data_IF_346540971100
#
_entry.id   IF_346540971100
#
_cell.length_a   1.000
_cell.length_b   1.000
_cell.length_c   1.000
_cell.angle_alpha   90.00
_cell.angle_beta   90.00
_cell.angle_gamma   90.00
#
_symmetry.space_group_name_H-M   'P 1'
#
loop_
_entity.id
_entity.type
_entity.pdbx_description
1 polymer ?
#
# COMPACT_ATOMS: atom_id res chain seq x y z
N UNK A 1 -20.97 -44.09 -19.75
CA UNK A 1 -20.67 -42.90 -19.18
C UNK A 1 -18.79 -42.92 -18.76
N UNK A 2 -18.39 -41.54 -20.04
CA UNK A 2 -16.98 -41.30 -19.70
C UNK A 2 -17.06 -40.19 -18.99
N UNK A 3 -16.21 -41.19 -17.80
CA UNK A 3 -15.88 -39.75 -16.91
C UNK A 3 -15.05 -38.81 -17.27
N UNK A 4 -15.63 -37.23 -17.86
CA UNK A 4 -14.33 -36.42 -18.20
C UNK A 4 -13.42 -36.36 -16.49
N UNK A 5 -12.08 -36.72 -16.71
CA UNK A 5 -11.21 -36.28 -15.96
C UNK A 5 -10.62 -34.41 -16.24
N UNK A 6 -11.25 -33.67 -15.40
CA UNK A 6 -10.55 -32.21 -15.20
C UNK A 6 -9.02 -32.61 -15.51
N UNK A 7 -8.65 -31.40 -16.51
CA UNK A 7 -7.25 -31.33 -16.23
C UNK A 7 -6.62 -30.93 -14.93
N UNK A 8 -5.50 -31.45 -14.21
CA UNK A 8 -5.00 -31.46 -13.07
C UNK A 8 -4.13 -29.94 -13.69
N UNK A 9 -4.48 -28.44 -13.38
CA UNK A 9 -2.87 -27.78 -13.50
C UNK A 9 -1.95 -28.45 -12.50
N UNK A 10 -0.91 -28.55 -12.67
CA UNK A 10 0.45 -28.52 -12.49
C UNK A 10 0.16 -26.96 -12.12
N UNK A 11 0.82 -26.47 -10.66
CA UNK A 11 1.27 -25.29 -10.80
C UNK A 11 2.06 -24.69 -11.15
N UNK A 12 1.60 -23.48 -11.78
CA UNK A 12 2.90 -22.60 -12.89
C UNK A 12 4.26 -22.37 -11.29
N UNK A 13 4.88 -22.52 -12.18
CA UNK A 13 6.16 -22.78 -11.36
C UNK A 13 6.75 -21.45 -10.52
N UNK A 14 5.82 -21.21 -9.60
CA UNK A 14 6.23 -19.86 -8.39
C UNK A 14 7.84 -20.40 -8.27
N UNK A 15 8.39 -19.60 -8.58
CA UNK A 15 9.69 -19.33 -7.77
C UNK A 15 9.37 -18.42 -6.79
N UNK A 16 8.81 -18.79 -5.51
CA UNK A 16 9.07 -18.19 -3.79
C UNK A 16 10.13 -17.67 -3.55
N UNK A 17 10.90 -18.14 -4.07
CA UNK A 17 12.20 -17.66 -3.13
C UNK A 17 12.70 -16.41 -4.13
N UNK A 18 12.81 -16.09 -5.52
CA UNK A 18 13.05 -15.43 -6.38
C UNK A 18 11.71 -14.13 -6.40
N UNK A 19 10.55 -14.26 -6.13
CA UNK A 19 9.89 -13.28 -5.98
C UNK A 19 9.07 -12.67 -4.27
N UNK A 20 10.16 -13.00 -3.10
CA UNK A 20 10.15 -12.83 -2.13
C UNK A 20 11.90 -11.98 -2.08
N UNK A 21 12.74 -12.20 -3.14
CA UNK A 21 13.81 -11.52 -2.87
C UNK A 21 13.92 -9.82 -2.35
N UNK A 22 12.65 -9.27 -3.00
CA UNK A 22 12.78 -7.66 -2.54
C UNK A 22 11.97 -7.19 -1.09
N UNK A 23 11.88 -8.53 -0.27
CA UNK A 23 11.73 -8.06 0.73
C UNK A 23 12.97 -9.30 1.93
N UNK A 24 14.21 -9.63 1.40
CA UNK A 24 15.48 -9.85 1.58
C UNK A 24 15.65 -8.69 2.88
N UNK A 25 16.45 -8.90 4.14
CA UNK A 25 16.56 -7.91 4.72
C UNK A 25 15.58 -6.76 5.70
N UNK A 26 14.26 -7.12 5.26
CA UNK A 26 13.21 -6.50 5.68
C UNK A 26 13.19 -7.08 7.34
N UNK A 27 13.09 -6.67 8.07
CA UNK A 27 12.91 -6.63 9.76
C UNK A 27 11.99 -6.10 10.28
N UNK A 28 10.96 -7.06 10.80
CA UNK A 28 10.04 -5.83 11.81
C UNK A 28 10.00 -6.01 13.15
N UNK A 29 10.85 -4.42 12.99
CA UNK A 29 11.49 -4.20 14.24
C UNK A 29 10.81 -3.46 16.05
N UNK A 30 9.48 -2.81 15.44
CA UNK A 30 9.21 -2.33 16.16
C UNK A 30 8.01 -1.24 16.03
N UNK A 31 6.99 -1.02 17.39
CA UNK A 31 5.84 -0.19 16.85
C UNK A 31 6.14 1.19 17.36
N UNK A 32 6.26 1.84 16.63
CA UNK A 32 6.29 3.48 17.23
C UNK A 32 5.48 4.66 16.67
N UNK A 33 5.37 5.55 17.40
CA UNK A 33 4.44 6.24 17.29
C UNK A 33 4.72 7.46 16.09
N UNK A 34 3.78 8.00 14.96
CA UNK A 34 4.67 8.84 14.19
C UNK A 34 5.22 10.27 14.70
N UNK A 35 5.08 10.69 15.39
CA UNK A 35 5.69 11.65 16.36
C UNK A 35 7.14 11.38 16.86
N UNK A 36 7.60 10.32 17.17
CA UNK A 36 8.21 9.44 17.03
C UNK A 36 9.20 9.31 16.23
N UNK A 37 8.61 8.68 15.03
CA UNK A 37 9.79 8.36 13.74
C UNK A 37 9.85 9.60 13.05
N UNK A 38 8.82 11.21 13.35
CA UNK A 38 9.18 11.62 12.28
C UNK A 38 9.26 13.44 13.17
N UNK A 39 9.94 13.55 14.54
CA UNK A 39 10.01 14.65 15.20
C UNK A 39 9.91 16.05 14.65
N UNK A 40 10.46 16.37 13.74
CA UNK A 40 10.44 17.47 13.17
C UNK A 40 9.24 17.62 12.32
N UNK A 41 8.06 17.11 12.26
CA UNK A 41 7.08 16.83 11.08
C UNK A 41 5.85 17.01 12.30
N UNK A 42 5.23 18.41 11.97
CA UNK A 42 4.11 19.02 12.81
C UNK A 42 3.06 17.91 13.36
N UNK A 43 2.97 18.20 14.40
CA UNK A 43 1.98 17.45 15.81
C UNK A 43 0.62 17.35 14.21
N UNK A 44 0.22 18.74 13.75
CA UNK A 44 -1.07 18.91 12.79
C UNK A 44 -0.95 18.35 11.69
N UNK A 45 0.06 17.74 11.04
CA UNK A 45 -0.07 17.70 9.37
C UNK A 45 -0.80 15.88 9.90
N UNK A 46 -1.52 15.48 8.91
CA UNK A 46 -1.93 14.58 8.38
C UNK A 46 -1.58 13.88 7.36
N UNK A 47 -0.55 12.46 7.40
CA UNK A 47 -0.36 12.19 6.28
C UNK A 47 -1.48 10.71 5.49
N UNK A 48 -1.49 11.35 4.30
CA UNK A 48 -2.31 10.66 3.33
C UNK A 48 -1.99 9.89 2.11
N UNK A 49 -1.91 8.54 1.47
CA UNK A 49 -2.29 8.35 0.16
C UNK A 49 -1.96 8.38 -0.87
N UNK A 50 -1.32 8.37 -2.08
CA UNK A 50 -0.64 8.76 -2.88
C UNK A 50 0.25 10.35 -3.57
N UNK A 51 -0.11 11.20 -4.40
CA UNK A 51 0.28 12.26 -4.75
C UNK A 51 -0.43 13.72 -4.04
N UNK A 52 0.46 14.85 -4.01
CA UNK A 52 -0.64 15.54 -3.94
C UNK A 52 -2.03 15.83 -3.96
N UNK A 53 -2.61 16.39 -3.05
CA UNK A 53 -4.45 17.03 -3.62
C UNK A 53 -4.24 18.44 -4.40
N UNK A 54 -4.92 18.06 -5.57
CA UNK A 54 -4.78 19.01 -6.49
C UNK A 54 -6.45 19.96 -6.60
N UNK A 55 -6.73 19.33 -5.83
CA UNK A 55 -8.34 19.13 -5.97
C UNK A 55 -9.29 18.73 -4.77
N UNK A 56 -10.40 19.16 -4.80
CA UNK A 56 -11.04 18.73 -3.25
C UNK A 56 -10.71 17.41 -2.73
N UNK A 57 -10.32 17.24 -2.07
CA UNK A 57 -10.17 15.73 -0.74
C UNK A 57 -11.24 14.56 -1.34
N UNK A 58 -11.12 13.29 -1.32
CA UNK A 58 -12.35 12.73 -1.43
C UNK A 58 -13.54 12.77 -0.04
N UNK A 59 -14.48 12.09 -0.23
CA UNK A 59 -15.15 11.93 1.26
C UNK A 59 -14.39 11.26 1.87
N UNK A 60 -14.45 9.69 1.25
CA UNK A 60 -13.59 9.16 2.53
C UNK A 60 -12.40 9.35 3.44
N UNK A 61 -11.31 10.04 2.22
CA UNK A 61 -10.19 10.65 3.42
C UNK A 61 -10.43 11.84 4.08
N UNK A 62 -11.61 12.60 3.69
CA UNK A 62 -12.44 13.76 4.87
C UNK A 62 -12.66 12.96 6.11
N UNK A 63 -13.64 12.13 5.86
CA UNK A 63 -13.81 11.41 7.16
C UNK A 63 -13.04 10.46 8.44
N UNK A 64 -11.79 10.70 7.29
CA UNK A 64 -10.76 9.76 7.51
C UNK A 64 -9.88 10.70 8.83
N UNK A 65 -9.65 12.10 8.19
CA UNK A 65 -9.20 13.22 8.51
C UNK A 65 -10.33 13.54 9.70
N UNK A 66 -11.28 13.56 9.84
CA UNK A 66 -12.04 13.95 11.27
C UNK A 66 -11.94 12.93 12.21
N UNK A 67 -11.78 11.95 11.98
CA UNK A 67 -11.68 10.51 12.98
C UNK A 67 -10.15 10.86 13.65
N UNK A 68 -9.03 11.19 12.72
CA UNK A 68 -7.87 11.04 13.29
C UNK A 68 -7.66 12.60 14.01
N UNK A 69 -8.50 13.31 13.59
CA UNK A 69 -8.69 14.86 14.68
C UNK A 69 -8.99 14.61 15.81
N UNK A 70 -10.59 13.79 15.75
CA UNK A 70 -11.04 13.68 17.24
C UNK A 70 -10.02 12.95 17.64
N UNK A 71 -9.54 11.92 17.62
CA UNK A 71 -8.38 11.07 18.41
C UNK A 71 -7.45 11.16 18.70
N UNK A 72 -7.08 12.22 17.95
CA UNK A 72 -5.66 13.52 18.54
C UNK A 72 -6.49 14.43 19.73
N UNK A 73 -7.60 14.44 20.16
CA UNK A 73 -8.12 15.33 20.60
C UNK A 73 -8.02 16.63 19.95
N UNK A 74 -7.82 17.01 18.51
CA UNK A 74 -7.57 18.47 18.39
C UNK A 74 -8.88 18.89 17.86
N UNK A 75 -9.61 18.23 17.75
CA UNK A 75 -11.17 18.71 17.54
C UNK A 75 -12.03 18.09 18.90
N UNK A 76 -12.94 19.05 19.23
CA UNK A 76 -14.11 18.89 20.10
C UNK A 76 -15.48 17.69 19.50
N UNK A 77 -15.98 17.81 18.11
CA UNK A 77 -16.73 16.82 17.56
C UNK A 77 -16.39 16.76 16.25
N UNK A 78 -17.44 16.50 15.37
CA UNK A 78 -17.19 16.19 13.85
C UNK A 78 -17.15 17.42 13.12
N UNK A 79 -18.07 18.44 13.54
CA UNK A 79 -18.10 19.95 12.86
C UNK A 79 -17.26 20.57 12.95
N UNK A 80 -16.22 20.69 14.64
CA UNK A 80 -15.52 21.45 14.57
C UNK A 80 -14.06 21.00 13.48
N UNK A 81 -14.04 19.54 13.73
CA UNK A 81 -13.08 18.74 13.30
C UNK A 81 -13.30 18.93 11.45
N UNK A 82 -14.38 19.35 10.59
CA UNK A 82 -14.82 19.46 9.35
C UNK A 82 -14.04 20.92 9.20
N UNK A 83 -14.59 22.03 10.37
CA UNK A 83 -14.29 23.37 9.88
C UNK A 83 -12.73 23.61 9.98
N UNK A 84 -11.96 22.67 11.02
CA UNK A 84 -10.49 22.85 10.60
C UNK A 84 -9.63 22.20 9.16
N UNK A 85 -10.80 20.99 8.42
CA UNK A 85 -10.29 20.50 7.38
C UNK A 85 -10.19 22.08 6.41
N UNK A 86 -11.63 22.59 5.99
CA UNK A 86 -11.94 23.36 5.32
C UNK A 86 -10.99 24.92 5.69
N UNK A 87 -10.87 25.14 6.53
CA UNK A 87 -10.28 26.48 6.85
C UNK A 87 -8.57 26.09 6.66
N UNK A 88 -7.92 25.17 6.49
CA UNK A 88 -6.54 24.94 6.20
C UNK A 88 -5.98 24.78 7.00
N UNK A 89 -6.60 24.55 8.92
CA UNK A 89 -5.92 24.70 10.04
C UNK A 89 -5.21 22.78 10.07
N UNK A 90 -5.36 21.99 9.04
CA UNK A 90 -4.83 20.71 8.94
C UNK A 90 -4.16 20.66 7.67
N UNK A 91 -2.99 20.04 7.67
CA UNK A 91 -2.08 20.38 6.34
C UNK A 91 -2.12 18.63 6.01
N UNK A 92 -2.52 18.70 4.72
CA UNK A 92 -2.47 17.13 4.45
C UNK A 92 -1.05 17.19 3.44
N UNK A 93 0.26 15.98 3.53
CA UNK A 93 0.78 15.84 2.74
C UNK A 93 0.97 13.95 2.15
N UNK A 94 1.54 13.59 1.17
CA UNK A 94 1.61 12.54 0.78
C UNK A 94 2.52 11.89 2.15
N UNK A 95 2.21 10.60 2.31
CA UNK A 95 3.03 9.75 3.35
C UNK A 95 3.99 9.35 3.07
N UNK A 96 4.53 8.73 1.39
CA UNK A 96 5.40 8.00 0.93
C UNK A 96 6.68 9.24 1.09
N UNK A 97 6.16 10.57 0.82
CA UNK A 97 7.53 11.52 0.93
C UNK A 97 8.09 11.24 2.34
N UNK A 98 7.41 10.84 3.92
CA UNK A 98 8.13 10.39 4.65
C UNK A 98 8.51 9.07 5.03
N UNK A 99 8.24 8.32 4.16
CA UNK A 99 8.49 7.01 4.51
C UNK A 99 7.79 6.17 5.05
N UNK A 100 6.34 6.43 4.58
CA UNK A 100 5.35 6.11 5.27
C UNK A 100 4.60 5.67 4.20
N UNK A 101 4.03 4.80 4.38
CA UNK A 101 2.85 4.18 3.36
C UNK A 101 1.45 3.81 4.35
N UNK A 102 0.58 4.60 3.75
CA UNK A 102 -0.84 3.97 4.43
C UNK A 102 -1.73 3.90 3.45
N UNK A 103 -2.87 2.52 3.62
CA UNK A 103 -3.76 2.06 3.01
C UNK A 103 -5.18 2.74 2.80
N UNK A 104 -5.65 2.96 1.59
CA UNK A 104 -6.81 3.14 1.19
C UNK A 104 -6.76 4.63 1.32
N UNK A 105 -8.08 5.09 2.31
CA UNK A 105 -8.54 6.45 2.87
C UNK A 105 -8.02 6.74 4.09
N UNK A 106 -6.85 5.63 4.82
CA UNK A 106 -6.08 6.00 5.95
C UNK A 106 -5.15 7.34 5.92
N UNK A 107 -5.67 8.24 6.72
CA UNK A 107 -4.60 9.30 7.12
C UNK A 107 -3.70 8.73 8.44
N UNK A 108 -2.66 9.28 8.59
CA UNK A 108 -1.45 9.35 9.64
C UNK A 108 -1.40 10.31 10.05
N UNK A 109 -1.81 10.24 12.04
CA UNK A 109 -1.83 11.28 12.60
C UNK A 109 -0.78 10.66 13.57
N UNK A 110 -0.17 12.17 14.86
CA UNK A 110 1.31 12.25 15.25
C UNK A 110 0.93 11.23 16.56
N UNK A 111 -0.28 10.91 17.03
CA UNK A 111 -0.21 10.22 17.88
C UNK A 111 -0.59 8.34 17.60
N UNK A 112 -0.77 8.38 16.28
CA UNK A 112 -1.18 6.89 15.46
C UNK A 112 0.18 5.91 15.20
N UNK A 113 -0.14 4.77 16.09
CA UNK A 113 1.39 3.94 15.96
C UNK A 113 1.64 3.12 14.30
N UNK A 114 2.95 3.29 14.41
CA UNK A 114 3.64 2.82 13.09
C UNK A 114 4.18 1.35 13.20
N UNK A 115 4.30 0.22 12.43
CA UNK A 115 5.50 -0.76 12.27
C UNK A 115 6.23 0.08 11.56
N UNK A 116 7.40 -0.76 12.26
CA UNK A 116 8.38 0.07 11.68
C UNK A 116 9.49 -1.24 10.80
N UNK A 117 9.32 -1.09 10.01
CA UNK A 117 10.24 -2.73 9.14
C UNK A 117 11.69 -1.85 8.58
N UNK A 118 12.34 -2.53 8.15
CA UNK A 118 14.05 -2.03 7.67
C UNK A 118 15.24 -2.87 8.21
N UNK A 119 16.22 -2.25 7.81
CA UNK A 119 17.65 -2.54 8.72
C UNK A 119 18.70 -1.71 9.09
N UNK A 120 19.41 -2.10 9.34
CA UNK A 120 20.47 -0.75 9.92
C UNK A 120 21.07 0.07 9.39
N UNK A 121 20.73 0.05 7.75
CA UNK A 121 20.65 1.16 7.12
C UNK A 121 19.46 2.09 6.67
N UNK A 122 18.04 2.05 7.04
CA UNK A 122 17.03 2.46 7.15
C UNK A 122 15.93 1.55 7.18
N UNK A 123 15.10 2.41 7.49
CA UNK A 123 13.09 2.26 7.89
C UNK A 123 12.08 2.73 7.31
N UNK A 124 11.37 2.14 6.86
CA UNK A 124 10.06 2.35 6.63
C UNK A 124 8.74 2.22 7.64
N UNK A 125 7.72 2.60 7.01
CA UNK A 125 6.69 2.57 8.22
C UNK A 125 5.42 2.54 7.35
N UNK A 126 4.42 1.86 8.31
CA UNK A 126 3.00 1.67 7.75
C UNK A 126 2.03 2.32 9.27
N UNK A 127 0.94 2.54 8.75
CA UNK A 127 0.29 2.60 10.24
C UNK A 127 -0.48 1.00 10.42
N UNK A 128 -0.87 0.91 11.57
CA UNK A 128 -1.36 -0.46 12.22
C UNK A 128 -2.56 -0.45 12.01
N UNK A 129 -2.86 -1.61 10.95
CA UNK A 129 -4.39 -2.01 10.43
C UNK A 129 -5.40 -2.60 11.71
N UNK A 130 -6.65 -1.16 11.74
CA UNK A 130 -7.18 -1.93 13.23
C UNK A 130 -8.17 -3.10 12.85
N UNK A 131 -8.62 -3.33 11.85
CA UNK A 131 -9.75 -4.16 11.69
C UNK A 131 -10.60 -4.00 10.75
N UNK A 132 -10.89 -5.51 9.94
CA UNK A 132 -12.24 -5.31 9.35
C UNK A 132 -13.08 -4.26 9.03
N UNK A 133 -14.08 -4.03 8.00
CA UNK A 133 -14.77 -2.91 8.12
C UNK A 133 -15.75 -2.88 9.18
N UNK A 134 -16.41 -1.94 10.47
CA UNK A 134 -16.04 -0.59 9.91
C UNK A 134 -14.41 -0.13 10.38
N UNK A 135 -13.74 0.60 9.68
CA UNK A 135 -12.21 0.61 9.89
C UNK A 135 -12.11 2.06 9.45
N UNK A 136 -11.06 3.05 10.43
CA UNK A 136 -11.14 4.29 9.49
C UNK A 136 -10.64 4.56 7.83
N UNK A 137 -9.14 3.29 7.87
CA UNK A 137 -8.59 2.95 6.32
C UNK A 137 -9.96 2.79 5.41
N UNK A 138 -11.09 2.84 5.64
CA UNK A 138 -12.34 2.35 4.59
C UNK A 138 -13.11 4.04 4.52
N UNK A 139 -12.41 4.68 5.31
CA UNK A 139 -13.18 6.65 5.24
C UNK A 139 -14.25 6.60 5.58
N UNK A 140 -14.66 5.40 6.61
CA UNK A 140 -15.92 5.49 6.88
C UNK A 140 -16.75 6.46 8.25
N UNK A 141 -17.51 7.07 8.42
CA UNK A 141 -18.05 8.04 9.52
C UNK A 141 -18.89 7.06 10.80
N UNK A 142 -18.56 5.62 10.36
CA UNK A 142 -19.75 4.78 11.56
C UNK A 142 -18.72 5.36 12.61
N UNK A 143 -19.54 5.49 13.45
CA UNK A 143 -19.03 4.82 14.94
C UNK A 143 -18.50 3.79 15.72
N UNK A 144 -18.06 3.64 16.31
CA UNK A 144 -16.60 2.47 16.69
C UNK A 144 -15.35 2.34 15.73
N UNK A 145 -15.16 3.08 14.73
CA UNK A 145 -13.90 3.34 13.82
C UNK A 145 -12.50 3.87 15.06
N UNK A 146 -13.04 4.76 15.23
CA UNK A 146 -12.14 5.48 16.91
C UNK A 146 -11.78 4.60 17.73
N UNK A 147 -12.84 3.64 17.96
CA UNK A 147 -12.16 3.36 19.41
C UNK A 147 -11.85 1.75 18.76
N UNK A 148 -11.91 1.48 17.75
CA UNK A 148 -11.29 0.16 16.99
C UNK A 148 -9.54 1.47 16.97
N UNK A 149 -9.39 2.27 16.53
CA UNK A 149 -8.29 2.56 16.03
C UNK A 149 -7.65 3.10 17.31
N UNK A 150 -8.25 3.00 19.07
CA UNK A 150 -7.43 3.29 20.24
C UNK A 150 -6.91 2.00 20.69
N UNK A 151 -7.98 1.42 20.23
CA UNK A 151 -7.89 -0.94 21.18
C UNK A 151 -6.26 -0.77 20.50
N UNK A 152 -6.26 -0.60 18.85
CA UNK A 152 -4.80 -0.95 17.78
C UNK A 152 -4.32 -0.35 18.60
N UNK A 153 -3.92 0.78 18.89
CA UNK A 153 -2.81 1.82 19.41
C UNK A 153 -2.26 1.92 20.80
N UNK A 154 -3.05 1.30 21.81
CA UNK A 154 -2.71 0.62 23.03
C UNK A 154 -1.76 -0.76 22.38
N UNK A 155 -2.56 -1.31 21.99
CA UNK A 155 -2.32 -3.09 22.05
C UNK A 155 -0.61 -2.73 21.00
N UNK A 156 -0.51 -2.06 20.20
CA UNK A 156 0.42 -1.85 19.48
C UNK A 156 1.74 -1.43 20.08
N UNK A 157 1.72 -0.04 20.90
CA UNK A 157 2.51 0.24 21.82
C UNK A 157 2.97 -0.58 23.12
N UNK A 158 1.69 -0.82 23.84
CA UNK A 158 2.17 -1.81 25.14
C UNK A 158 2.52 -3.30 25.05
N UNK A 159 1.85 -3.84 24.03
CA UNK A 159 2.27 -5.72 23.87
C UNK A 159 2.96 -5.49 22.74
N UNK A 160 2.73 -4.96 20.97
CA UNK A 160 3.87 -5.73 19.91
C UNK A 160 5.27 -4.85 20.31
N UNK A 161 5.43 -3.67 21.08
CA UNK A 161 6.50 -3.45 20.71
C UNK A 161 7.43 -3.81 21.28
N UNK A 162 7.60 -4.38 23.10
CA UNK A 162 8.06 -4.70 23.40
C UNK A 162 8.93 -6.23 22.76
N UNK A 163 7.75 -6.61 22.39
CA UNK A 163 8.21 -7.96 21.67
C UNK A 163 8.93 -8.13 20.29
N UNK A 164 8.43 -6.87 20.05
CA UNK A 164 8.97 -7.24 18.41
C UNK A 164 10.76 -6.09 18.57
N UNK A 165 11.02 -5.03 19.61
CA UNK A 165 12.62 -5.17 19.93
C UNK A 165 12.66 -6.10 20.44
N UNK A 166 12.42 -6.89 21.24
CA UNK A 166 13.77 -8.30 22.14
C UNK A 166 13.40 -9.07 20.59
N UNK A 167 12.54 -9.45 19.95
CA UNK A 167 12.36 -10.74 18.98
C UNK A 167 11.96 -9.83 17.26
N UNK A 168 12.57 -9.32 16.79
CA UNK A 168 12.43 -9.04 15.65
C UNK A 168 12.25 -10.04 14.48
N UNK A 169 11.09 -9.59 13.64
CA UNK A 169 10.77 -10.66 12.63
C UNK A 169 11.03 -10.43 11.27
N UNK A 170 12.41 -11.27 10.79
CA UNK A 170 12.53 -11.29 9.06
C UNK A 170 10.85 -11.22 8.14
N UNK A 171 10.87 -10.82 7.31
CA UNK A 171 9.72 -10.69 6.56
C UNK A 171 9.92 -11.63 5.22
N UNK A 172 11.35 -11.44 5.01
CA UNK A 172 11.38 -12.69 4.37
C UNK A 172 10.83 -14.44 3.74
N UNK A 173 10.46 -14.99 4.65
CA UNK A 173 10.04 -15.92 5.04
C UNK A 173 8.38 -16.38 5.57
N UNK A 174 7.88 -15.26 5.43
CA UNK A 174 6.56 -15.02 5.57
C UNK A 174 6.07 -14.78 4.22
N UNK A 175 6.92 -13.82 3.54
CA UNK A 175 6.35 -14.15 1.91
C UNK A 175 6.62 -15.32 1.16
N UNK A 176 7.51 -15.81 1.22
CA UNK A 176 7.70 -16.86 0.75
C UNK A 176 6.87 -18.26 1.32
N UNK A 177 6.26 -17.97 2.65
CA UNK A 177 5.13 -18.91 2.88
C UNK A 177 3.79 -19.02 2.79
N UNK A 178 3.88 -17.27 2.09
CA UNK A 178 2.43 -17.09 1.88
C UNK A 178 2.08 -17.43 0.13
N UNK A 179 3.00 -17.05 -0.91
CA UNK A 179 3.62 -17.46 -2.19
C UNK A 179 2.98 -18.69 -2.44
N UNK A 180 3.88 -19.78 -1.74
CA UNK A 180 3.81 -21.36 -1.53
C UNK A 180 2.37 -22.15 -1.15
N UNK A 181 1.67 -21.00 -0.34
CA UNK A 181 -0.11 -21.39 0.19
C UNK A 181 -0.98 -20.12 -0.64
N UNK A 182 -1.01 -19.95 -1.95
CA UNK A 182 -1.93 -19.38 -2.58
C UNK A 182 -2.30 -17.58 -2.06
N UNK A 183 -1.29 -17.46 -1.58
CA UNK A 183 -1.69 -15.93 -1.31
C UNK A 183 -0.53 -15.13 -2.09
N UNK A 184 -1.04 -13.83 -2.82
CA UNK A 184 0.15 -12.83 -3.25
C UNK A 184 0.26 -12.16 -2.35
N UNK A 185 -0.11 -11.79 -1.27
CA UNK A 185 -0.07 -10.78 -0.06
C UNK A 185 -0.38 -9.30 0.11
N UNK A 186 -1.38 -9.01 -0.98
CA UNK A 186 -1.90 -7.70 -1.19
C UNK A 186 -3.16 -7.88 -0.85
N UNK A 187 -3.90 -8.96 -1.92
CA UNK A 187 -5.25 -8.85 -1.45
C UNK A 187 -6.16 -10.21 -0.65
N UNK A 188 -5.14 -10.79 -0.48
CA UNK A 188 -5.52 -12.40 0.41
C UNK A 188 -4.05 -12.36 0.61
N UNK A 189 -4.19 -12.28 2.04
CA UNK A 189 -2.99 -12.14 3.22
C UNK A 189 -3.40 -12.81 4.51
N UNK A 190 -4.17 -13.87 4.41
CA UNK A 190 -4.41 -14.87 5.36
C UNK A 190 -3.51 -15.60 5.97
N UNK A 191 -2.78 -16.36 4.46
CA UNK A 191 -1.64 -17.22 5.32
C UNK A 191 -0.67 -16.28 5.62
N UNK A 192 0.02 -15.36 4.98
CA UNK A 192 1.46 -14.15 5.50
C UNK A 192 0.84 -13.63 6.73
N UNK A 193 -0.71 -13.16 7.16
CA UNK A 193 -1.08 -13.50 8.57
C UNK A 193 -0.58 -14.37 9.90
N UNK A 194 -0.88 -15.24 8.75
CA UNK A 194 -0.82 -16.30 10.22
C UNK A 194 0.95 -16.90 10.71
N UNK A 195 1.66 -16.83 9.13
CA UNK A 195 2.70 -17.19 9.63
C UNK A 195 3.64 -15.82 10.46
N UNK A 196 3.75 -14.59 9.85
CA UNK A 196 3.84 -13.92 10.88
C UNK A 196 3.65 -13.93 12.35
N UNK A 197 2.49 -13.54 12.83
CA UNK A 197 1.82 -14.12 14.25
C UNK A 197 2.38 -15.23 14.86
N UNK A 198 2.68 -16.26 13.50
CA UNK A 198 2.99 -17.32 14.51
C UNK A 198 4.82 -17.38 14.92
N UNK A 199 5.27 -16.48 13.68
CA UNK A 199 7.14 -15.78 13.84
C UNK A 199 7.11 -14.51 15.12
N UNK A 200 6.00 -14.31 16.15
CA UNK A 200 6.27 -13.35 17.14
C UNK A 200 6.35 -13.55 18.71
N UNK A 201 7.18 -13.73 18.61
CA UNK A 201 7.48 -14.34 19.91
C UNK A 201 7.06 -14.14 21.10
N UNK A 202 6.69 -14.79 22.03
CA UNK A 202 6.23 -14.45 23.33
C UNK A 202 4.36 -13.41 23.20
N UNK A 203 4.07 -13.68 22.06
CA UNK A 203 2.60 -13.35 22.04
C UNK A 203 1.65 -14.26 22.28
N UNK A 204 0.65 -13.79 23.42
CA UNK A 204 -0.21 -14.53 24.20
C UNK A 204 -1.54 -15.10 23.16
N UNK A 205 -1.86 -15.88 23.76
CA UNK A 205 -3.20 -16.89 22.73
C UNK A 205 -4.40 -15.76 22.39
N UNK A 206 -4.60 -15.12 23.60
CA UNK A 206 -5.38 -14.14 23.09
C UNK A 206 -5.68 -13.32 21.93
N UNK A 207 -4.22 -12.78 22.08
CA UNK A 207 -3.55 -11.88 21.19
C UNK A 207 -3.05 -12.19 20.08
N UNK A 208 -3.02 -13.59 19.41
CA UNK A 208 -2.57 -14.39 18.38
C UNK A 208 -3.77 -14.55 17.31
N UNK A 209 -5.20 -15.07 18.76
CA UNK A 209 -6.42 -14.76 18.00
C UNK A 209 -7.36 -13.83 17.30
N UNK A 210 -6.73 -12.67 18.19
CA UNK A 210 -7.58 -11.34 17.53
C UNK A 210 -6.46 -10.52 16.53
N UNK A 211 -5.27 -11.07 16.14
CA UNK A 211 -4.89 -10.58 15.21
C UNK A 211 -4.82 -11.47 13.92
N UNK A 212 -5.27 -12.93 14.15
CA UNK A 212 -5.74 -13.88 12.92
C UNK A 212 -6.71 -13.34 12.21
N UNK A 213 -7.63 -12.87 13.31
CA UNK A 213 -9.21 -12.66 12.98
C UNK A 213 -9.22 -10.96 12.05
N UNK A 214 -7.68 -10.18 11.98
CA UNK A 214 -7.75 -9.41 11.36
C UNK A 214 -6.80 -9.66 10.12
N UNK A 215 -6.33 -10.20 8.92
CA UNK A 215 -5.90 -10.36 8.15
C UNK A 215 -5.13 -9.47 7.41
N UNK A 216 -5.98 -7.95 7.94
CA UNK A 216 -5.45 -6.60 7.17
C UNK A 216 -4.26 -6.07 8.33
N UNK A 217 -3.89 -7.02 9.43
CA UNK A 217 -2.50 -6.53 10.12
C UNK A 217 -1.46 -6.75 9.36
N UNK A 218 -1.07 -7.77 8.90
CA UNK A 218 -0.18 -8.33 7.84
C UNK A 218 0.71 -7.42 6.70
N UNK A 219 -1.13 -6.78 6.14
CA UNK A 219 -0.77 -5.70 5.05
C UNK A 219 0.00 -4.62 5.00
N UNK A 220 -0.40 -4.63 6.28
CA UNK A 220 0.46 -2.89 6.38
C UNK A 220 1.64 -3.20 6.69
N UNK A 221 2.05 -4.12 7.13
CA UNK A 221 3.89 -4.57 7.91
C UNK A 221 3.95 -4.84 6.24
N UNK A 222 3.58 -5.48 5.40
CA UNK A 222 4.35 -5.63 4.10
C UNK A 222 4.19 -4.26 3.32
N UNK A 223 3.08 -3.30 3.43
CA UNK A 223 3.05 -2.42 3.26
C UNK A 223 4.89 -1.28 3.60
N UNK A 224 4.78 -1.22 4.73
CA UNK A 224 5.98 -0.99 5.22
C UNK A 224 6.99 -1.49 4.70
N UNK A 225 6.72 -2.82 4.52
CA UNK A 225 8.41 -3.50 3.97
C UNK A 225 8.99 -3.56 2.39
N UNK A 226 7.50 -2.88 1.74
CA UNK A 226 8.04 -2.97 0.14
C UNK A 226 8.24 -0.94 -0.35
N UNK A 227 7.69 -0.37 1.01
CA UNK A 227 8.06 1.47 0.61
C UNK A 227 9.44 1.37 1.52
N UNK A 228 10.17 0.28 2.54
CA UNK A 228 11.68 0.64 2.60
C UNK A 228 11.83 0.05 1.25
N UNK A 229 11.56 -0.81 0.75
CA UNK A 229 12.36 -1.59 -0.22
C UNK A 229 12.69 -0.68 -1.49
N UNK A 230 11.78 0.36 -1.91
CA UNK A 230 11.46 0.93 -2.89
C UNK A 230 12.43 2.35 -2.67
N UNK A 231 12.51 2.47 -1.54
CA UNK A 231 13.62 3.68 -0.71
C UNK A 231 14.64 3.75 -0.43
N UNK A 232 15.16 1.98 -0.47
CA UNK A 232 16.49 1.51 -0.53
C UNK A 232 16.99 1.32 -1.89
N UNK A 233 16.19 1.46 -2.71
CA UNK A 233 16.64 1.39 -4.14
C UNK A 233 17.18 3.21 -4.25
N UNK A 234 18.03 2.72 -5.23
CA UNK A 234 19.17 3.92 -5.76
C UNK A 234 18.85 4.33 -6.98
N UNK A 235 17.74 3.63 -8.16
CA UNK A 235 17.32 4.05 -9.18
C UNK A 235 15.59 3.17 -9.02
N UNK A 236 14.90 4.18 -10.28
CA UNK A 236 13.70 2.99 -10.26
C UNK A 236 12.72 4.18 -9.80
N UNK A 237 12.06 3.64 -8.87
CA UNK A 237 10.24 4.09 -8.31
C UNK A 237 10.84 4.40 -6.81
N UNK A 238 10.69 5.22 -6.32
CA UNK A 238 10.55 6.11 -4.67
C UNK A 238 9.28 6.02 -4.39
N UNK A 239 8.32 6.40 -4.90
CA UNK A 239 6.99 6.37 -4.34
C UNK A 239 5.75 5.91 -5.41
N UNK A 240 4.87 5.37 -5.16
CA UNK A 240 3.80 4.78 -5.94
C UNK A 240 2.14 4.38 -4.93
N UNK A 241 1.21 5.50 -5.55
CA UNK A 241 0.04 5.05 -5.11
C UNK A 241 -1.34 6.15 -5.87
N UNK A 242 -2.52 5.80 -5.83
CA UNK A 242 -3.18 6.52 -5.43
C UNK A 242 -4.08 7.34 -4.02
N UNK A 243 -4.77 8.49 -4.78
CA UNK A 243 -5.37 9.47 -3.27
C UNK A 243 -6.94 9.09 -4.01
N UNK A 244 -7.23 8.77 -4.72
CA UNK A 244 -8.47 8.80 -5.39
C UNK A 244 -9.21 9.50 -6.40
N UNK A 245 -8.38 10.61 -6.53
CA UNK A 245 -8.22 11.14 -7.50
C UNK A 245 -7.62 11.36 -8.61
N UNK A 246 -6.16 10.89 -8.26
CA UNK A 246 -4.97 10.96 -8.66
C UNK A 246 -3.90 9.52 -8.67
N UNK A 247 -3.93 8.87 -9.74
CA UNK A 247 -2.94 7.84 -9.41
C UNK A 247 -1.54 8.01 -9.46
N UNK A 248 -0.69 8.19 -9.28
CA UNK A 248 0.88 8.32 -9.46
C UNK A 248 2.20 8.23 -8.71
N UNK A 249 3.28 8.22 -9.35
CA UNK A 249 4.55 7.14 -8.99
C UNK A 249 5.80 9.39 -8.85
N UNK A 250 6.27 8.61 -8.59
CA UNK A 250 7.68 9.22 -8.12
C UNK A 250 9.05 8.84 -8.09
N UNK A 251 10.19 9.10 -9.46
CA UNK A 251 11.37 8.12 -9.55
C UNK A 251 12.44 9.14 -8.44
N UNK A 252 13.25 8.39 -8.23
CA UNK A 252 14.69 8.83 -7.46
C UNK A 252 15.04 10.05 -7.54
N UNK A 253 15.39 11.08 -7.57
CA UNK A 253 15.71 12.31 -8.15
C UNK A 253 14.46 13.18 -8.80
N UNK A 254 13.60 12.84 -8.34
CA UNK A 254 12.19 13.47 -8.87
C UNK A 254 11.90 13.97 -7.86
N UNK A 255 11.88 15.86 -7.47
CA UNK A 255 11.40 16.54 -6.80
C UNK A 255 9.25 16.89 -6.84
N UNK A 256 9.06 15.99 -7.70
CA UNK A 256 7.63 16.21 -7.75
C UNK A 256 6.52 14.26 -8.03
N UNK A 257 6.10 14.38 -7.90
CA UNK A 257 4.91 13.12 -8.60
C UNK A 257 4.37 12.90 -9.72
N UNK A 258 4.32 12.54 -10.56
CA UNK A 258 3.88 12.42 -12.14
C UNK A 258 2.87 11.13 -11.64
N UNK A 259 1.62 12.16 -12.69
CA UNK A 259 0.29 11.48 -11.96
C UNK A 259 -0.61 11.67 -13.50
N UNK A 260 -1.67 10.57 -12.80
CA UNK A 260 -2.65 10.74 -14.17
C UNK A 260 -4.10 10.57 -13.45
N UNK A 261 -5.31 10.72 -14.16
CA UNK A 261 -6.69 10.70 -13.10
C UNK A 261 -6.38 9.17 -12.67
N UNK A 262 -7.39 9.22 -11.30
CA UNK A 262 -7.28 8.29 -10.87
C UNK A 262 -8.89 7.39 -11.27
N UNK A 263 -8.76 6.23 -12.11
CA UNK A 263 -10.47 5.57 -12.26
C UNK A 263 -10.52 4.52 -11.55
N UNK A 264 -11.76 4.11 -11.25
CA UNK A 264 -12.20 2.94 -10.59
C UNK A 264 -11.53 1.77 -10.45
N UNK A 265 -10.99 0.69 -9.49
CA UNK A 265 -10.37 -0.58 -9.92
C UNK A 265 -11.88 -1.08 -10.51
N UNK A 266 -11.59 -2.05 -11.45
CA UNK A 266 -12.33 -2.82 -11.78
C UNK A 266 -12.29 -4.74 -11.31
N UNK A 267 -13.90 -5.14 -10.65
CA UNK A 267 -13.94 -6.32 -9.98
C UNK A 267 -14.92 -6.65 -9.72
N UNK A 268 -14.72 -7.21 -8.30
CA UNK A 268 -16.14 -8.07 -7.68
C UNK A 268 -16.57 -6.83 -6.98
N UNK A 269 -17.95 -6.50 -6.85
CA UNK A 269 -18.93 -5.94 -5.76
C UNK A 269 -19.33 -6.71 -4.51
N UNK A 270 -19.29 -6.17 -3.70
CA UNK A 270 -19.83 -6.46 -2.50
C UNK A 270 -21.31 -7.21 -2.46
N UNK A 271 -22.01 -7.84 -1.75
CA UNK A 271 -23.63 -7.74 -2.24
C UNK A 271 -24.29 -6.74 -1.57
N UNK A 272 -25.07 -5.96 -2.19
CA UNK A 272 -25.93 -4.95 -2.07
C UNK A 272 -25.25 -3.86 -2.07
N UNK A 273 -23.70 -3.65 -2.97
CA UNK A 273 -23.33 -2.54 -3.58
C UNK A 273 -22.94 -1.82 -5.36
N UNK A 274 -23.79 -3.01 -6.04
CA UNK A 274 -23.56 -2.80 -7.08
C UNK A 274 -23.58 -1.84 -7.55
N UNK A 275 -24.98 -0.93 -7.73
CA UNK A 275 -25.12 0.59 -8.04
C UNK A 275 -24.26 1.59 -7.33
N UNK A 276 -23.31 1.55 -6.79
CA UNK A 276 -22.43 2.30 -5.84
C UNK A 276 -21.86 2.85 -6.53
N UNK A 277 -21.23 4.05 -6.49
CA UNK A 277 -20.26 4.31 -7.10
C UNK A 277 -19.15 4.33 -6.50
N UNK A 278 -18.34 4.22 -7.53
CA UNK A 278 -17.11 3.62 -6.87
C UNK A 278 -16.00 4.53 -7.20
N UNK A 279 -15.11 5.39 -5.75
CA UNK A 279 -13.13 6.13 -6.12
C UNK A 279 -12.82 5.78 -6.90
N UNK A 280 -12.17 6.22 -7.33
CA UNK A 280 -10.72 6.19 -7.80
C UNK A 280 -10.07 5.25 -7.05
N UNK A 281 -8.89 4.67 -7.63
CA UNK A 281 -7.95 4.22 -7.17
C UNK A 281 -7.03 4.98 -6.40
N UNK A 282 -7.11 4.42 -5.13
CA UNK A 282 -6.73 5.12 -3.91
C UNK A 282 -5.95 4.12 -2.60
N UNK A 283 -4.94 4.30 -2.33
CA UNK A 283 -4.17 3.52 -1.07
C UNK A 283 -2.46 3.93 -1.46
N UNK A 284 -1.93 3.41 -1.02
CA UNK A 284 -0.19 3.30 -1.09
C UNK A 284 0.17 1.89 -1.31
N UNK A 285 -0.92 0.95 -0.74
CA UNK A 285 -0.91 -0.07 -1.06
C UNK A 285 0.07 -0.80 -2.43
N UNK A 286 -0.49 0.17 -3.78
CA UNK A 286 0.38 -0.25 -4.42
C UNK A 286 2.12 -0.69 -4.54
N UNK A 287 2.83 0.08 -3.75
CA UNK A 287 4.40 -0.35 -3.01
C UNK A 287 4.49 -1.65 -3.24
N UNK A 288 3.28 -2.55 -2.68
CA UNK A 288 3.23 -4.15 -2.66
C UNK A 288 3.19 -4.73 -4.00
N UNK A 289 2.40 -4.48 -4.97
CA UNK A 289 2.22 -4.78 -6.39
C UNK A 289 3.46 -4.62 -7.10
N UNK A 290 4.17 -2.74 -7.01
CA UNK A 290 5.26 -2.71 -7.52
C UNK A 290 6.18 -3.17 -7.22
N UNK A 291 6.74 -3.58 -5.81
CA UNK A 291 7.72 -4.57 -5.01
C UNK A 291 7.56 -6.23 -5.77
N UNK A 292 7.19 -6.47 -6.72
CA UNK A 292 6.85 -7.65 -7.40
C UNK A 292 5.78 -8.66 -6.72
N UNK A 293 5.18 -8.08 -5.67
CA UNK A 293 3.90 -9.27 -4.93
C UNK A 293 2.47 -8.49 -5.60
N UNK A 294 1.49 -9.01 -5.01
CA UNK A 294 0.21 -8.48 -5.20
C UNK A 294 -0.12 -9.08 -6.75
N UNK A 295 -0.73 -8.18 -7.64
CA UNK A 295 -1.30 -8.15 -9.11
C UNK A 295 0.02 -8.77 -9.94
N UNK A 296 1.30 -8.53 -9.01
CA UNK A 296 2.42 -9.35 -10.25
C UNK A 296 2.57 -10.90 -9.75
N UNK A 297 2.02 -10.98 -8.88
CA UNK A 297 1.97 -12.57 -8.26
C UNK A 297 0.85 -13.38 -8.49
N UNK A 298 -0.20 -12.90 -9.35
CA UNK A 298 -1.47 -13.59 -8.86
C UNK A 298 -1.13 -14.89 -9.82
N UNK A 299 -0.48 -15.00 -10.02
CA UNK A 299 -0.40 -16.52 -10.47
C UNK A 299 0.18 -17.68 -9.30
N UNK A 300 0.90 -17.28 -8.65
CA UNK A 300 0.40 -17.66 -7.00
C UNK A 300 -0.76 -17.75 -6.41
N UNK A 301 -1.70 -16.96 -6.54
CA UNK A 301 -2.92 -16.63 -6.15
C UNK A 301 -4.47 -17.71 -6.97
N UNK A 302 -4.28 -18.88 -6.70
CA UNK A 302 -5.79 -19.41 -8.08
C UNK A 302 -7.23 -18.73 -7.37
N UNK A 303 -6.88 -18.84 -6.35
CA UNK A 303 -8.44 -18.94 -6.03
C UNK A 303 -9.01 -16.95 -6.50
N UNK A 304 -7.90 -16.16 -6.08
CA UNK A 304 -8.34 -14.62 -6.21
C UNK A 304 -7.97 -14.68 -7.78
N UNK A 305 -7.75 -15.26 -8.92
CA UNK A 305 -7.68 -15.37 -10.27
C UNK A 305 -8.66 -16.69 -10.67
N UNK A 306 -9.38 -16.81 -10.08
CA UNK A 306 -10.70 -17.41 -10.83
C UNK A 306 -11.66 -16.79 -10.01
N UNK A 307 -11.86 -15.73 -8.75
CA UNK A 307 -12.71 -14.71 -8.74
C UNK A 307 -12.42 -13.62 -9.45
N UNK A 308 -11.46 -13.28 -10.31
CA UNK A 308 -11.34 -12.01 -11.12
C UNK A 308 -11.13 -12.62 -12.53
N UNK A 309 -11.53 -13.76 -13.20
CA UNK A 309 -11.12 -14.86 -14.20
C UNK A 309 -11.42 -13.06 -15.82
N UNK A 310 -12.55 -12.89 -15.41
CA UNK A 310 -13.27 -12.00 -16.32
C UNK A 310 -12.57 -10.59 -16.67
N UNK A 311 -11.79 -10.20 -15.20
CA UNK A 311 -11.64 -8.60 -15.39
C UNK A 311 -9.47 -8.95 -15.34
N UNK A 312 -9.11 -9.55 -15.32
CA UNK A 312 -7.84 -10.07 -15.36
C UNK A 312 -7.46 -9.72 -16.67
N UNK A 313 -6.19 -9.20 -17.53
CA UNK A 313 -5.83 -9.97 -18.53
C UNK A 313 -5.31 -11.31 -19.16
N UNK A 314 -5.04 -11.93 -20.14
CA UNK A 314 -4.32 -12.82 -20.22
C UNK A 314 -2.96 -12.85 -19.86
N UNK A 315 -2.12 -14.06 -20.05
CA UNK A 315 -0.98 -14.01 -19.51
C UNK A 315 -0.24 -13.58 -18.97
N UNK A 316 -1.10 -13.71 -17.61
CA UNK A 316 -0.23 -13.06 -16.56
C UNK A 316 1.35 -13.25 -16.43
N UNK A 317 1.60 -14.32 -16.36
CA UNK A 317 3.31 -14.69 -16.37
C UNK A 317 4.07 -14.25 -17.27
N UNK A 318 3.48 -13.57 -18.41
CA UNK A 318 4.61 -13.08 -19.44
C UNK A 318 4.27 -11.38 -18.92
N UNK A 319 3.21 -10.86 -18.92
CA UNK A 319 2.58 -9.49 -18.54
C UNK A 319 3.83 -9.30 -17.10
N UNK A 320 4.09 -10.35 -15.73
CA UNK A 320 5.19 -10.33 -14.75
C UNK A 320 6.60 -9.61 -15.67
N UNK A 321 6.88 -11.37 -16.66
CA UNK A 321 8.48 -11.09 -16.99
C UNK A 321 8.59 -9.59 -18.29
N UNK A 322 7.41 -9.15 -18.69
CA UNK A 322 7.48 -8.02 -19.26
C UNK A 322 7.67 -6.77 -18.62
N UNK A 323 7.11 -6.77 -17.18
CA UNK A 323 7.07 -5.25 -16.59
C UNK A 323 8.47 -5.66 -15.07
N UNK A 324 8.41 -6.58 -14.78
CA UNK A 324 9.56 -7.10 -13.24
C UNK A 324 10.68 -7.24 -13.55
N UNK A 325 11.46 -6.18 -13.17
CA UNK A 325 13.28 -6.54 -13.72
C UNK A 325 13.56 -7.88 -12.90
N UNK A 326 13.75 -9.06 -13.56
CA UNK A 326 14.22 -10.36 -12.93
C UNK A 326 15.55 -9.77 -11.64
N UNK A 327 15.94 -9.08 -11.81
CA UNK A 327 17.50 -9.24 -10.66
C UNK A 327 16.69 -8.49 -9.64
N UNK A 328 16.23 -7.38 -10.00
CA UNK A 328 15.80 -6.64 -8.80
C UNK A 328 14.04 -7.08 -7.99
N UNK A 329 13.53 -7.99 -8.40
CA UNK A 329 12.06 -8.34 -8.39
C UNK A 329 10.91 -7.02 -8.40
N UNK A 330 11.62 -6.04 -9.12
CA UNK A 330 10.72 -4.25 -8.76
C UNK A 330 10.53 -4.30 -10.24
N UNK A 331 9.03 -4.02 -10.00
CA UNK A 331 8.38 -3.29 -11.52
C UNK A 331 9.50 -1.99 -12.16
N UNK A 332 9.88 -2.46 -13.33
CA UNK A 332 10.91 -1.33 -13.89
C UNK A 332 10.30 -0.14 -14.53
N UNK A 333 9.91 0.59 -15.10
CA UNK A 333 9.30 1.58 -15.72
C UNK A 333 10.20 1.67 -17.06
N UNK A 334 11.17 1.39 -17.46
CA UNK A 334 11.63 1.56 -18.78
C UNK A 334 11.16 0.31 -19.24
N UNK A 335 11.09 -1.30 -18.61
CA UNK A 335 10.37 -2.32 -19.08
C UNK A 335 8.81 -1.82 -19.18
N UNK A 336 8.24 -1.13 -18.38
CA UNK A 336 6.53 -0.89 -18.60
C UNK A 336 6.63 -0.38 -20.02
N UNK A 337 7.39 0.89 -20.21
CA UNK A 337 7.24 1.30 -21.43
C UNK A 337 7.26 0.75 -22.53
N UNK A 338 8.89 -0.09 -22.76
CA UNK A 338 9.54 -1.20 -23.72
C UNK A 338 8.19 -2.02 -24.09
N UNK A 339 7.28 -2.68 -23.89
CA UNK A 339 6.72 -3.85 -23.50
C UNK A 339 5.42 -3.05 -23.88
N UNK A 340 4.61 -2.04 -23.45
CA UNK A 340 3.43 -1.70 -23.89
C UNK A 340 2.57 -2.18 -22.73
N UNK A 341 3.12 -3.38 -21.64
CA UNK A 341 1.98 -3.47 -20.80
C UNK A 341 2.05 -2.73 -19.45
N UNK A 342 0.41 -2.16 -18.98
CA UNK A 342 0.38 -1.97 -17.02
C UNK A 342 1.24 -2.53 -16.54
N UNK A 343 1.67 -2.53 -15.16
CA UNK A 343 1.45 -3.29 -14.48
C UNK A 343 0.37 -3.41 -13.88
N UNK A 344 -0.18 -4.55 -12.76
CA UNK A 344 -1.13 -4.87 -12.40
C UNK A 344 -1.31 -4.29 -10.37
N UNK A 345 -2.28 -3.63 -10.11
CA UNK A 345 -2.16 -3.66 -9.11
C UNK A 345 -3.70 -3.47 -8.16
N UNK A 346 -3.45 -4.81 -7.14
CA UNK A 346 -4.81 -5.47 -6.10
C UNK A 346 -5.15 -4.27 -5.36
N UNK A 347 -6.38 -3.68 -5.79
CA UNK A 347 -6.88 -2.71 -4.73
C UNK A 347 -8.37 -2.95 -4.36
N UNK A 348 -8.54 -2.29 -2.91
CA UNK A 348 -10.27 -2.36 -2.36
C UNK A 348 -10.81 -1.47 -3.25
N UNK A 349 -12.21 -1.21 -3.56
CA UNK A 349 -13.02 -0.95 -3.85
C UNK A 349 -13.62 0.23 -2.97
N UNK A 350 -13.22 1.52 -2.87
CA UNK A 350 -14.45 2.56 -1.46
C UNK A 350 -15.71 3.00 -2.88
N UNK A 351 -17.03 3.66 -2.41
CA UNK A 351 -17.79 4.32 -1.98
C UNK A 351 -17.13 5.78 -2.25
N UNK A 352 -17.66 6.72 -3.03
CA UNK A 352 -17.22 7.88 -3.74
C UNK A 352 -17.64 8.80 -2.70
N UNK A 353 -18.74 8.48 -2.30
CA UNK A 353 -19.57 9.77 -1.34
C UNK A 353 -18.94 9.35 0.22
N UNK A 354 -17.90 8.08 0.32
CA UNK A 354 -18.06 7.79 1.37
C UNK A 354 -18.67 7.39 2.51
N UNK A 355 -19.73 7.33 2.12
CA UNK A 355 -21.15 6.43 3.23
C UNK A 355 -20.96 5.68 3.48
N UNK A 356 -20.64 4.54 2.55
CA UNK A 356 -20.83 2.63 2.78
C UNK A 356 -19.57 2.40 3.14
N UNK A 357 -18.12 2.74 2.92
CA UNK A 357 -17.12 2.36 3.00
C UNK A 357 -16.44 1.64 1.73
N UNK A 358 -15.72 0.71 2.41
CA UNK A 358 -15.91 -0.70 1.67
C UNK A 358 -16.95 -1.18 0.76
N UNK A 359 -16.84 -1.89 -0.77
CA UNK A 359 -18.21 -1.53 -1.57
C UNK A 359 -17.25 -2.86 -2.40
N UNK A 360 -15.97 -3.50 -2.17
CA UNK A 360 -15.43 -4.58 -3.12
C UNK A 360 -13.74 -4.85 -3.22
N UNK A 361 -13.60 -5.17 -4.38
CA UNK A 361 -12.08 -5.11 -4.40
C UNK A 361 -12.06 -5.86 -6.28
N UNK A 362 -10.67 -5.18 -6.25
CA UNK A 362 -10.18 -5.47 -8.09
C UNK A 362 -9.38 -5.67 -8.12
N UNK A 363 -8.60 -5.20 -9.79
CA UNK A 363 -7.81 -4.46 -10.29
C UNK A 363 -7.91 -3.32 -10.46
N UNK A 364 -6.39 -2.69 -10.34
CA UNK A 364 -6.39 -1.49 -11.33
C UNK A 364 -5.05 -1.15 -12.02
N UNK A 365 -5.08 -0.57 -13.61
CA UNK A 365 -4.00 -0.68 -14.41
C UNK A 365 -3.92 0.70 -14.62
N UNK A 366 -2.67 0.90 -14.08
CA UNK A 366 -2.13 2.47 -14.32
C UNK A 366 -1.88 2.84 -15.89
N UNK A 367 -2.06 3.93 -16.85
CA UNK A 367 -1.93 3.84 -18.44
C UNK A 367 0.02 3.59 -18.22
N UNK A 368 0.20 3.16 -19.39
CA UNK A 368 1.47 3.10 -19.76
C UNK A 368 2.31 4.37 -19.81
N UNK A 369 1.61 5.38 -20.49
CA UNK A 369 1.88 6.77 -20.41
C UNK A 369 2.24 7.78 -19.25
N UNK A 370 1.84 7.15 -18.31
CA UNK A 370 2.60 7.42 -16.86
C UNK A 370 3.85 7.19 -16.69
N UNK A 371 4.25 6.37 -17.14
CA UNK A 371 5.72 5.33 -17.01
C UNK A 371 6.43 5.93 -17.94
N UNK A 372 6.02 6.85 -19.28
CA UNK A 372 6.62 6.95 -20.17
C UNK A 372 6.70 8.70 -20.28
N UNK A 373 6.03 9.64 -19.68
CA UNK A 373 6.28 10.92 -18.96
C UNK A 373 6.93 11.02 -17.61
N UNK A 374 6.67 9.72 -16.96
CA UNK A 374 8.12 9.98 -15.76
C UNK A 374 9.68 9.92 -16.55
N UNK A 375 10.05 8.82 -17.33
CA UNK A 375 11.07 8.83 -18.03
C UNK A 375 11.75 10.08 -18.59
N UNK A 376 11.10 10.99 -19.44
CA UNK A 376 11.11 11.80 -20.36
C UNK A 376 11.34 13.17 -18.90
N UNK A 377 10.55 12.67 -18.20
CA UNK A 377 11.02 14.38 -17.13
C UNK A 377 12.14 14.37 -16.23
N UNK A 378 12.28 12.87 -16.27
CA UNK A 378 13.42 12.54 -15.34
C UNK A 378 14.76 12.85 -16.08
N UNK A 379 15.07 12.70 -17.36
CA UNK A 379 15.98 12.72 -17.89
C UNK A 379 16.98 14.00 -17.69
N UNK A 380 17.80 13.97 -17.69
CA UNK A 380 18.61 15.19 -17.47
C UNK A 380 18.36 15.99 -18.77
N UNK A 381 18.69 17.22 -18.21
CA UNK A 381 18.04 18.65 -19.24
C UNK A 381 19.15 18.56 -19.76
N UNK A 382 18.92 18.12 -21.28
CA UNK A 382 20.44 18.18 -22.54
C UNK A 382 21.16 19.83 -22.40
N UNK A 383 22.07 20.25 -21.67
CA UNK A 383 22.69 21.60 -21.84
C UNK A 383 23.64 21.19 -22.92
N UNK A 384 23.48 22.15 -24.40
CA UNK A 384 23.73 22.05 -25.24
C UNK A 384 25.24 22.38 -24.81
N UNK A 385 26.17 21.79 -24.66
CA UNK A 385 27.89 22.30 -24.60
C UNK A 385 28.06 23.44 -25.65
N UNK A 386 28.39 24.63 -25.14
CA UNK A 386 28.35 25.89 -25.68
C UNK A 386 30.30 26.26 -26.69
N UNK A 387 30.24 26.07 -27.87
CA UNK A 387 31.65 25.91 -28.57
C UNK A 387 31.94 26.65 -27.76
N UNK A 388 33.82 26.45 -27.33
CA UNK A 388 34.73 27.56 -27.24
C UNK A 388 34.61 28.28 -28.08
N UNK A 389 34.22 30.02 -27.64
CA UNK A 389 35.01 31.01 -28.39
C UNK A 389 36.78 30.82 -29.20
N UNK A 390 36.72 30.62 -29.88
CA UNK A 390 38.46 30.86 -30.75
C UNK A 390 38.74 32.64 -30.13
N UNK A 391 39.45 32.43 -29.45
CA UNK A 391 40.16 33.64 -28.95
C UNK A 391 41.04 33.79 -30.01
N UNK A 392 41.03 34.77 -31.42
CA UNK A 392 42.14 35.35 -31.97
C UNK A 392 41.95 36.61 -31.44
#
# INVERSE_FOLDING_TARGET
MTEIQSPSSSPLNVDAEAWARPFEGAVLSDIVLRRDALPDLSPTVLLHAGPPFDAEVPYAVRNACVQALLFEGLAVDEAHARAMLSTGAVELQPAQDHGIATPLAQVVSASMPLAEVGDAFGVAWAPLAESPPPALRFGTSAPGARARLAAIAEFGMQRLAPLLREHPVALSSIVISALVNGDECHARTGVANTALIDAIAGLGVDDRAALRANPGFVLTVLMAAACWRLRCATRGLAAVGGNGIAFGLRLHGDSRWHRQPATPPIGTRMPGHAEVEALGAIGDSAVIDFCGLGGQALTAAPALRDEWREVLPDALALRRAAVVDPVTGLVDTARVVASGLSPLVDLAILDRQGERGLIGRGVYMPDVALFADALESSAPAFVPSTPAREIS
#
